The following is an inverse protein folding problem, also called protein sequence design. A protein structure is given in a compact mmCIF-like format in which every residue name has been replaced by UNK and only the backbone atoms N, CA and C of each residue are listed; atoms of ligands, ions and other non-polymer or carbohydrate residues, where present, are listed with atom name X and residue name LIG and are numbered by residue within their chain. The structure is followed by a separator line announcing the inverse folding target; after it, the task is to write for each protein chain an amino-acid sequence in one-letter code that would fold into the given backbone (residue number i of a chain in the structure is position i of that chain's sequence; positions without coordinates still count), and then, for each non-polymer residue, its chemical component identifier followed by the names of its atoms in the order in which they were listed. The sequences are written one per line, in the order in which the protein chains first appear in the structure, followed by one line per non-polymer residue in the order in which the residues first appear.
data_IF_232000973937
#
_entry.id   IF_232000973937
#
_cell.length_a   1.000
_cell.length_b   1.000
_cell.length_c   1.000
_cell.angle_alpha   90.00
_cell.angle_beta   90.00
_cell.angle_gamma   90.00
#
_symmetry.space_group_name_H-M   'P 1'
#
loop_
_entity.id
_entity.type
_entity.pdbx_description
1 polymer ?
#
# COMPACT_ATOMS: atom_id res chain seq x y z
N UNK A 1 68.48 45.14 15.99
CA UNK A 1 68.34 43.85 15.82
C UNK A 1 68.26 42.53 16.88
N UNK A 2 67.45 41.99 17.06
CA UNK A 2 65.93 41.22 17.65
C UNK A 2 64.70 42.03 17.92
N UNK A 3 63.77 41.36 17.01
CA UNK A 3 63.44 40.25 16.93
C UNK A 3 61.94 39.63 17.63
N UNK A 4 60.88 39.75 16.93
CA UNK A 4 59.79 38.66 17.08
C UNK A 4 58.68 39.96 17.55
N UNK A 5 57.09 39.40 17.36
CA UNK A 5 56.57 38.98 15.86
C UNK A 5 55.44 39.45 15.73
N UNK A 6 54.70 39.22 14.52
CA UNK A 6 53.64 39.40 13.93
C UNK A 6 52.52 39.27 14.46
N UNK A 7 51.04 39.95 14.41
CA UNK A 7 49.93 39.68 14.63
C UNK A 7 49.10 39.67 13.67
N UNK A 8 48.73 38.12 12.95
CA UNK A 8 47.78 38.13 12.20
C UNK A 8 46.05 38.38 12.56
N UNK A 9 45.90 39.46 11.93
CA UNK A 9 44.28 39.35 12.19
C UNK A 9 43.46 38.35 11.09
N UNK A 10 42.67 37.54 11.87
CA UNK A 10 42.29 37.00 11.21
C UNK A 10 40.49 37.28 11.24
N UNK A 11 39.92 37.82 10.07
CA UNK A 11 38.69 38.62 9.93
C UNK A 11 37.92 36.86 10.19
N UNK A 12 37.11 36.94 11.18
CA UNK A 12 36.20 36.11 10.46
C UNK A 12 34.88 36.69 10.02
N UNK A 13 34.63 35.97 9.03
CA UNK A 13 33.44 36.25 8.27
C UNK A 13 31.97 35.71 8.46
N UNK A 14 31.70 35.96 9.82
CA UNK A 14 30.74 34.99 9.82
C UNK A 14 29.28 35.11 8.76
N UNK A 15 29.37 34.18 8.08
CA UNK A 15 28.14 33.94 7.32
C UNK A 15 26.86 33.58 7.87
N UNK A 16 25.82 34.50 8.22
CA UNK A 16 24.64 34.42 8.31
C UNK A 16 23.65 33.71 7.33
N UNK A 17 23.75 32.01 7.56
CA UNK A 17 22.96 31.39 7.38
C UNK A 17 21.39 31.62 8.07
N UNK A 18 20.75 32.69 6.92
CA UNK A 18 19.06 32.56 7.33
C UNK A 18 18.66 31.62 6.84
N UNK A 19 18.39 30.77 7.84
CA UNK A 19 17.28 29.35 7.91
C UNK A 19 15.74 30.17 7.49
N UNK A 20 15.50 30.24 5.68
CA UNK A 20 13.85 30.43 5.59
C UNK A 20 13.56 29.33 5.67
N UNK A 21 12.31 30.20 6.97
CA UNK A 21 11.52 29.59 7.46
C UNK A 21 10.43 28.53 5.99
N UNK A 22 10.51 27.24 5.85
CA UNK A 22 9.91 26.11 4.46
C UNK A 22 8.97 26.74 5.94
N UNK A 23 7.75 27.19 4.86
CA UNK A 23 6.12 27.16 5.34
C UNK A 23 5.89 25.96 5.15
N UNK A 24 5.36 25.63 6.44
CA UNK A 24 5.37 24.44 6.75
C UNK A 24 4.15 24.33 5.92
N UNK A 25 3.87 22.76 5.30
CA UNK A 25 2.97 21.94 4.67
C UNK A 25 1.85 22.21 5.63
N UNK A 26 0.83 22.80 4.83
CA UNK A 26 -0.50 23.08 5.67
C UNK A 26 -1.38 21.48 6.00
N UNK A 27 -0.83 20.51 5.45
CA UNK A 27 -1.50 19.24 6.13
C UNK A 27 -0.09 18.43 6.60
N UNK A 28 -0.17 18.11 7.46
CA UNK A 28 0.96 17.41 8.21
C UNK A 28 0.42 15.53 8.10
N UNK A 29 0.53 15.19 6.72
CA UNK A 29 0.25 13.32 6.80
C UNK A 29 1.07 12.92 5.39
N UNK A 30 2.36 13.29 4.95
CA UNK A 30 2.97 13.16 4.22
C UNK A 30 3.32 11.75 3.30
N UNK A 31 3.01 10.77 4.33
CA UNK A 31 2.95 9.22 3.77
C UNK A 31 1.64 9.20 3.13
N UNK A 32 0.50 9.56 3.24
CA UNK A 32 -0.72 9.08 2.89
C UNK A 32 -0.93 9.68 1.78
N UNK A 33 -1.44 8.69 0.74
CA UNK A 33 -1.33 9.33 -0.39
C UNK A 33 -3.03 10.48 -0.56
N UNK A 34 -3.16 11.07 -1.65
CA UNK A 34 -4.76 11.82 -2.05
C UNK A 34 -5.33 11.02 -3.45
N UNK A 35 -6.49 10.33 -3.26
CA UNK A 35 -6.97 9.62 -4.53
C UNK A 35 -8.17 10.31 -4.51
N UNK A 36 -8.43 10.55 -5.96
CA UNK A 36 -9.59 11.03 -6.14
C UNK A 36 -10.47 9.82 -7.46
N UNK A 37 -11.33 9.82 -8.01
CA UNK A 37 -12.12 9.46 -8.80
C UNK A 37 -11.87 10.14 -9.69
N UNK A 38 -12.50 9.78 -11.74
CA UNK A 38 -12.38 11.23 -12.28
C UNK A 38 -13.42 11.57 -12.07
N UNK A 39 -14.68 11.22 -11.63
CA UNK A 39 -15.93 11.83 -11.32
C UNK A 39 -15.93 12.96 -10.63
N UNK A 40 -14.56 12.88 -9.86
CA UNK A 40 -14.47 14.24 -8.67
C UNK A 40 -13.58 15.22 -9.27
N UNK A 41 -12.76 15.32 -10.68
CA UNK A 41 -12.54 16.07 -11.78
C UNK A 41 -12.87 16.19 -12.77
N UNK A 42 -13.73 16.44 -13.31
CA UNK A 42 -14.65 16.05 -14.61
C UNK A 42 -14.56 17.32 -15.24
N UNK A 43 -13.75 18.33 -15.04
CA UNK A 43 -12.91 19.22 -15.83
C UNK A 43 -11.56 19.01 -17.00
N UNK A 44 -11.11 17.40 -16.62
CA UNK A 44 -10.04 16.55 -17.33
C UNK A 44 -10.46 15.43 -18.31
N UNK A 45 -12.55 15.22 -17.95
CA UNK A 45 -12.25 13.95 -19.09
C UNK A 45 -12.22 14.11 -20.26
N UNK A 46 -12.01 13.08 -20.83
CA UNK A 46 -11.71 12.84 -22.41
C UNK A 46 -10.11 13.99 -22.86
N UNK A 47 -9.08 13.99 -21.44
CA UNK A 47 -7.34 14.22 -21.65
C UNK A 47 -7.27 12.60 -21.49
N UNK A 48 -6.26 12.60 -22.67
CA UNK A 48 -5.38 11.65 -22.18
C UNK A 48 -4.92 11.30 -20.67
N UNK A 49 -4.46 9.85 -20.46
CA UNK A 49 -3.87 9.75 -18.82
C UNK A 49 -2.93 10.54 -18.86
N UNK A 50 -1.86 10.23 -19.87
CA UNK A 50 -0.27 10.72 -19.72
C UNK A 50 -0.36 12.32 -19.74
N UNK A 51 -1.60 13.13 -20.42
CA UNK A 51 -1.30 14.49 -20.77
C UNK A 51 -1.65 15.09 -19.45
N UNK A 52 -2.53 14.39 -18.57
CA UNK A 52 -2.78 14.99 -16.72
C UNK A 52 -1.35 15.01 -15.95
N UNK A 53 -1.10 16.41 -15.53
CA UNK A 53 -0.33 16.84 -14.97
C UNK A 53 -0.81 18.02 -13.48
N UNK A 54 0.44 17.28 -12.61
CA UNK A 54 0.26 18.56 -11.37
C UNK A 54 1.21 19.52 -10.89
N UNK A 55 0.46 20.61 -10.51
CA UNK A 55 1.35 21.76 -10.13
C UNK A 55 1.07 22.05 -8.36
N UNK A 56 1.73 22.16 -7.61
CA UNK A 56 1.60 23.30 -6.43
C UNK A 56 1.99 24.22 -6.32
N UNK A 57 1.36 25.17 -5.74
CA UNK A 57 1.46 26.67 -5.69
C UNK A 57 2.36 27.02 -4.21
N UNK A 58 4.00 27.55 -4.16
CA UNK A 58 4.64 27.52 -2.80
C UNK A 58 4.92 28.91 -2.63
N UNK A 59 4.40 29.87 -1.61
CA UNK A 59 4.60 31.02 -1.45
C UNK A 59 6.53 31.29 -1.66
N UNK A 60 6.26 32.58 -2.61
CA UNK A 60 7.57 32.99 -2.99
C UNK A 60 8.54 32.23 -4.01
N UNK A 61 8.10 31.51 -4.39
CA UNK A 61 8.25 30.18 -5.42
C UNK A 61 7.72 29.85 -6.80
N UNK A 62 6.22 30.39 -6.50
CA UNK A 62 5.89 30.27 -7.83
C UNK A 62 4.91 28.94 -7.51
N UNK A 63 4.58 28.33 -8.82
CA UNK A 63 4.35 27.38 -9.96
C UNK A 63 5.51 26.42 -9.74
N UNK A 64 5.41 24.87 -9.40
CA UNK A 64 6.11 23.85 -9.19
C UNK A 64 5.57 22.54 -9.44
N UNK A 65 5.50 21.56 -10.55
CA UNK A 65 4.99 20.63 -11.22
C UNK A 65 5.68 19.68 -9.99
N UNK A 66 4.84 18.79 -9.59
CA UNK A 66 4.70 17.82 -8.64
C UNK A 66 3.76 16.23 -9.10
N UNK A 67 4.58 15.28 -8.82
CA UNK A 67 4.31 13.67 -9.47
C UNK A 67 2.80 13.69 -9.41
N UNK A 68 1.82 13.01 -10.17
CA UNK A 68 0.82 12.40 -10.43
C UNK A 68 0.48 11.81 -11.06
N UNK A 69 -0.28 10.75 -11.04
CA UNK A 69 -0.37 9.23 -11.57
C UNK A 69 -2.19 9.34 -11.72
N UNK A 70 -2.50 8.73 -12.84
CA UNK A 70 -3.99 8.27 -13.16
C UNK A 70 -4.07 6.94 -13.60
N UNK A 71 -4.72 6.37 -12.89
CA UNK A 71 -4.70 4.71 -12.80
C UNK A 71 -5.82 4.51 -12.96
N UNK A 72 -6.28 4.10 -14.82
CA UNK A 72 -6.85 3.30 -15.29
C UNK A 72 -8.38 2.40 -14.65
N UNK A 73 -9.09 2.59 -14.61
CA UNK A 73 -10.31 1.66 -14.03
C UNK A 73 -11.40 1.32 -15.27
N UNK A 74 -12.12 -0.09 -15.20
CA UNK A 74 -13.41 0.05 -15.65
C UNK A 74 -14.25 -0.80 -15.05
N UNK A 75 -15.92 -0.99 -15.38
CA UNK A 75 -16.33 -2.04 -14.87
C UNK A 75 -15.97 -3.12 -15.94
N UNK A 76 -15.76 -4.02 -15.53
CA UNK A 76 -15.12 -5.79 -16.21
C UNK A 76 -15.69 -6.93 -15.18
N UNK A 77 -16.44 -7.70 -16.50
CA UNK A 77 -16.48 -9.17 -15.90
C UNK A 77 -15.34 -9.70 -14.99
N UNK A 78 -15.74 -10.61 -14.28
CA UNK A 78 -14.27 -10.92 -13.50
C UNK A 78 -13.89 -12.04 -13.90
N UNK A 79 -14.68 -12.45 -14.70
CA UNK A 79 -13.97 -13.71 -15.83
C UNK A 79 -12.76 -13.27 -16.83
N UNK A 80 -12.75 -11.78 -17.01
CA UNK A 80 -11.74 -10.98 -17.64
C UNK A 80 -10.46 -11.51 -17.85
N UNK A 81 -10.17 -11.30 -16.51
CA UNK A 81 -8.72 -11.61 -16.34
C UNK A 81 -8.19 -13.33 -16.46
N UNK A 82 -8.74 -14.17 -16.44
CA UNK A 82 -8.76 -15.61 -16.83
C UNK A 82 -8.98 -15.86 -18.35
N UNK A 83 -8.63 -14.67 -19.67
CA UNK A 83 -9.18 -15.31 -20.30
C UNK A 83 -10.47 -16.03 -20.94
N UNK A 84 -11.33 -15.74 -20.18
CA UNK A 84 -12.69 -16.90 -19.40
C UNK A 84 -13.81 -16.17 -20.33
N UNK A 85 -14.71 -16.91 -20.73
CA UNK A 85 -15.98 -16.39 -21.32
C UNK A 85 -16.52 -15.67 -20.13
N UNK A 86 -17.55 -14.22 -20.50
CA UNK A 86 -17.92 -13.37 -19.40
C UNK A 86 -19.22 -14.25 -18.73
N UNK A 87 -19.35 -14.12 -17.41
CA UNK A 87 -20.18 -14.63 -16.46
C UNK A 87 -21.44 -14.09 -16.17
N UNK A 88 -21.09 -12.26 -15.66
CA UNK A 88 -22.17 -11.48 -16.21
C UNK A 88 -22.17 -11.25 -14.64
N UNK A 89 -21.25 -11.45 -13.83
CA UNK A 89 -20.29 -11.14 -12.61
C UNK A 89 -19.23 -9.89 -12.86
N UNK A 90 -19.90 -8.53 -12.17
CA UNK A 90 -18.99 -7.27 -12.65
C UNK A 90 -18.45 -6.77 -11.28
N UNK A 91 -17.02 -5.74 -11.69
CA UNK A 91 -16.64 -4.78 -10.55
C UNK A 91 -16.05 -4.13 -11.44
N UNK A 92 -15.69 -2.76 -10.67
CA UNK A 92 -14.71 -1.95 -11.23
C UNK A 92 -12.98 -2.76 -10.93
N UNK A 93 -12.67 -2.63 -11.75
CA UNK A 93 -11.32 -3.17 -11.46
C UNK A 93 -9.73 -2.37 -12.68
N UNK A 94 -9.05 -2.33 -12.01
CA UNK A 94 -7.56 -1.38 -12.90
C UNK A 94 -7.04 -2.49 -13.87
N UNK A 95 -7.18 -1.63 -15.27
CA UNK A 95 -7.11 -1.99 -16.52
C UNK A 95 -5.34 -1.83 -16.79
N UNK A 96 -4.85 -2.98 -17.63
CA UNK A 96 -3.53 -3.15 -17.81
C UNK A 96 -3.72 -3.58 -19.26
N UNK A 97 -3.26 -3.23 -20.14
CA UNK A 97 -2.81 -3.46 -21.71
C UNK A 97 -1.73 -4.73 -21.57
N UNK A 98 -0.62 -4.81 -20.15
CA UNK A 98 -0.09 -5.70 -20.53
C UNK A 98 -0.64 -7.40 -19.77
N UNK A 99 -1.96 -7.48 -19.09
CA UNK A 99 -2.48 -8.76 -18.40
C UNK A 99 -3.81 -8.78 -19.57
N UNK A 100 -4.22 -9.55 -19.28
CA UNK A 100 -5.92 -10.09 -19.90
C UNK A 100 -7.10 -9.34 -19.57
N UNK A 101 -6.61 -8.51 -18.68
CA UNK A 101 -7.36 -7.38 -18.35
C UNK A 101 -7.79 -6.50 -19.21
N UNK A 102 -6.36 -5.72 -19.79
CA UNK A 102 -6.57 -5.66 -21.47
C UNK A 102 -6.50 -3.99 -20.75
N UNK A 103 -6.54 -3.05 -21.83
CA UNK A 103 -6.53 -1.44 -21.43
C UNK A 103 -7.77 -1.52 -21.40
N UNK A 104 -8.47 -0.02 -20.56
CA UNK A 104 -9.29 0.79 -20.48
C UNK A 104 -10.16 0.45 -22.05
N UNK A 105 -11.37 0.39 -21.96
CA UNK A 105 -12.59 0.22 -22.87
C UNK A 105 -12.37 1.74 -23.29
N UNK A 106 -12.56 2.61 -22.27
CA UNK A 106 -12.43 4.51 -22.73
C UNK A 106 -10.99 4.83 -22.52
N UNK A 107 -10.09 4.48 -23.38
CA UNK A 107 -8.91 5.30 -23.67
C UNK A 107 -8.69 6.48 -23.35
N UNK A 108 -9.43 7.53 -22.81
CA UNK A 108 -9.34 8.55 -22.44
C UNK A 108 -9.69 9.07 -20.73
N UNK A 109 -9.49 9.90 -19.60
CA UNK A 109 -9.51 9.63 -18.55
C UNK A 109 -11.01 9.89 -18.41
N UNK A 110 -11.71 9.28 -17.68
CA UNK A 110 -13.51 9.32 -17.25
C UNK A 110 -13.75 9.06 -15.90
N UNK A 111 -15.07 8.58 -15.58
CA UNK A 111 -15.13 9.08 -14.71
C UNK A 111 -15.06 7.93 -12.96
N UNK A 112 -14.37 6.47 -13.65
CA UNK A 112 -13.97 5.31 -12.73
C UNK A 112 -12.45 5.54 -12.35
N UNK A 113 -11.90 6.29 -13.53
CA UNK A 113 -9.85 6.72 -13.30
C UNK A 113 -9.75 7.15 -12.20
N UNK A 114 -8.63 7.01 -11.43
CA UNK A 114 -8.17 7.35 -10.26
C UNK A 114 -7.15 8.06 -10.50
N UNK A 115 -6.84 9.46 -10.10
CA UNK A 115 -5.96 10.65 -9.76
C UNK A 115 -4.94 9.94 -8.62
N UNK A 116 -4.02 9.92 -8.67
CA UNK A 116 -3.31 10.07 -7.36
C UNK A 116 -2.56 10.66 -7.06
N UNK A 117 -2.21 11.20 -5.99
CA UNK A 117 -0.91 12.36 -5.65
C UNK A 117 -0.72 11.74 -4.42
N UNK A 118 0.26 12.14 -3.56
CA UNK A 118 1.11 12.25 -2.09
C UNK A 118 0.54 13.81 -1.74
N UNK A 119 -0.35 13.20 -0.31
CA UNK A 119 0.00 14.90 0.84
C UNK A 119 1.19 15.75 1.11
N UNK A 120 2.32 14.49 0.69
CA UNK A 120 3.75 15.95 0.67
C UNK A 120 3.72 16.63 -0.41
N UNK A 121 3.01 16.36 -1.46
CA UNK A 121 3.10 17.14 -2.57
C UNK A 121 2.52 18.34 -2.71
N UNK A 122 1.23 18.50 -1.64
CA UNK A 122 0.36 19.80 -1.66
C UNK A 122 1.17 20.99 -1.35
N UNK A 123 0.46 22.31 -1.78
CA UNK A 123 0.61 23.53 -1.42
C UNK A 123 -0.13 24.43 -0.93
N UNK A 124 0.22 25.74 -1.25
CA UNK A 124 -0.91 26.75 -0.96
C UNK A 124 -2.11 27.11 -1.93
N UNK A 125 -2.79 27.77 -1.59
CA UNK A 125 -3.68 28.15 -2.59
C UNK A 125 -2.66 29.26 -3.78
N UNK A 126 -3.30 28.52 -5.29
CA UNK A 126 -2.92 29.77 -6.38
C UNK A 126 -3.19 31.08 -6.22
N UNK A 127 -2.63 31.62 -6.65
CA UNK A 127 -2.63 33.03 -7.59
C UNK A 127 -3.52 33.56 -8.36
N UNK A 128 -4.00 32.42 -9.17
CA UNK A 128 -5.00 32.52 -10.35
C UNK A 128 -4.23 32.55 -11.97
N UNK A 129 -3.43 32.29 -12.04
CA UNK A 129 -2.06 32.21 -12.77
C UNK A 129 -2.15 30.82 -13.48
N UNK A 130 -1.42 30.13 -14.30
CA UNK A 130 -1.39 28.94 -14.82
C UNK A 130 -0.12 28.92 -15.23
N UNK A 131 0.32 27.81 -15.06
CA UNK A 131 2.47 27.46 -15.51
C UNK A 131 2.39 27.25 -17.16
N UNK A 132 3.55 27.70 -16.88
CA UNK A 132 4.03 27.29 -18.83
C UNK A 132 4.31 26.23 -18.88
N UNK A 133 3.36 25.65 -20.21
CA UNK A 133 3.42 24.50 -20.81
C UNK A 133 2.03 23.65 -20.33
N UNK A 134 0.82 24.42 -20.12
CA UNK A 134 -0.41 23.28 -19.97
C UNK A 134 -1.92 24.27 -20.96
N UNK A 135 -2.50 23.59 -21.03
CA UNK A 135 -3.29 24.40 -22.04
C UNK A 135 -4.45 25.22 -21.37
N UNK A 136 -4.50 26.35 -21.86
CA UNK A 136 -5.15 27.43 -21.32
C UNK A 136 -6.47 27.22 -20.56
N UNK A 137 -6.70 27.51 -19.23
CA UNK A 137 -8.16 27.70 -18.56
C UNK A 137 -8.04 25.78 -17.94
N UNK A 138 -7.34 24.73 -18.42
CA UNK A 138 -7.58 23.56 -18.14
C UNK A 138 -7.27 23.53 -16.72
N UNK A 139 -6.97 24.43 -15.67
CA UNK A 139 -6.68 24.06 -14.31
C UNK A 139 -8.00 23.93 -13.42
N UNK A 140 -7.96 22.54 -13.05
CA UNK A 140 -8.93 21.91 -12.23
C UNK A 140 -7.89 22.01 -10.43
N UNK A 141 -8.52 22.61 -9.79
CA UNK A 141 -8.52 22.90 -8.29
C UNK A 141 -8.90 22.05 -7.25
N UNK A 142 -7.81 21.14 -7.23
CA UNK A 142 -8.44 20.21 -5.91
C UNK A 142 -7.79 20.55 -4.11
N UNK A 143 -8.69 20.70 -3.52
CA UNK A 143 -8.93 21.16 -2.06
C UNK A 143 -8.28 19.79 -1.27
N UNK A 144 -7.39 19.72 -0.48
CA UNK A 144 -7.44 18.61 0.58
C UNK A 144 -7.77 19.11 1.89
N UNK A 145 -8.04 18.31 2.71
CA UNK A 145 -8.54 18.38 4.13
C UNK A 145 -8.18 17.39 4.84
N UNK A 146 -7.68 17.58 5.81
CA UNK A 146 -7.68 16.35 7.43
C UNK A 146 -8.90 16.19 8.20
N UNK A 147 -9.83 15.20 7.74
CA UNK A 147 -10.33 15.20 8.93
C UNK A 147 -10.58 14.83 10.44
N UNK A 148 -9.29 14.58 10.69
CA UNK A 148 -8.67 15.19 11.79
C UNK A 148 -8.68 16.43 12.46
N UNK A 149 -7.66 17.09 11.76
CA UNK A 149 -7.78 18.56 11.78
C UNK A 149 -8.62 19.52 10.84
N UNK A 150 -9.37 20.21 11.39
CA UNK A 150 -10.28 20.99 9.71
C UNK A 150 -9.39 22.45 9.68
N UNK A 151 -8.06 22.43 10.70
CA UNK A 151 -7.67 23.38 9.83
C UNK A 151 -6.82 22.80 9.01
N UNK A 152 -6.44 21.92 9.14
CA UNK A 152 -5.30 21.36 7.94
C UNK A 152 -6.07 21.22 6.72
N UNK A 153 -5.24 21.93 5.74
CA UNK A 153 -5.60 22.03 3.92
C UNK A 153 -4.43 21.86 3.35
N UNK A 154 -4.26 21.47 2.24
CA UNK A 154 -3.55 21.78 1.11
C UNK A 154 -3.66 21.77 -0.10
N UNK A 155 -3.08 22.42 -1.10
CA UNK A 155 -3.77 22.40 -2.23
C UNK A 155 -2.90 21.78 -3.64
N UNK A 156 -3.83 21.58 -4.89
CA UNK A 156 -2.63 21.12 -5.99
C UNK A 156 -3.63 21.81 -7.06
N UNK A 157 -3.33 21.74 -7.75
CA UNK A 157 -3.81 22.26 -9.44
C UNK A 157 -3.49 20.97 -10.31
N UNK A 158 -4.31 20.63 -11.08
CA UNK A 158 -4.45 19.61 -12.18
C UNK A 158 -4.37 20.37 -13.34
N UNK A 159 -4.12 19.90 -14.42
CA UNK A 159 -4.14 20.83 -15.64
C UNK A 159 -3.72 19.42 -17.27
N UNK A 160 -4.25 19.90 -18.37
CA UNK A 160 -3.70 19.57 -19.39
C UNK A 160 -2.63 19.80 -19.87
N UNK A 161 -1.52 19.16 -19.94
CA UNK A 161 -0.67 19.70 -20.83
C UNK A 161 -0.36 20.22 -21.59
N UNK A 162 0.05 21.26 -22.31
CA UNK A 162 0.24 21.65 -23.82
C UNK A 162 1.50 21.28 -24.20
N UNK A 163 1.53 19.96 -25.02
CA UNK A 163 2.79 19.38 -26.02
C UNK A 163 3.46 17.82 -25.33
N UNK A 164 4.58 18.14 -25.02
CA UNK A 164 5.07 16.74 -24.48
C UNK A 164 6.18 17.33 -23.39
N UNK A 165 6.67 18.35 -23.38
CA UNK A 165 7.80 19.12 -21.72
C UNK A 165 7.27 19.07 -20.90
N UNK A 166 6.34 19.05 -20.08
CA UNK A 166 5.56 18.23 -19.09
C UNK A 166 5.05 17.11 -19.16
N UNK A 167 6.26 16.19 -17.82
CA UNK A 167 5.88 15.00 -17.56
C UNK A 167 5.06 14.88 -16.06
N UNK A 168 4.41 13.96 -16.13
CA UNK A 168 3.61 13.68 -14.92
C UNK A 168 4.42 13.04 -13.84
N UNK A 169 5.60 12.29 -14.73
CA UNK A 169 6.15 12.37 -12.63
C UNK A 169 6.73 13.58 -12.52
N UNK A 170 6.98 14.53 -12.72
CA UNK A 170 7.74 15.92 -12.56
C UNK A 170 9.16 15.78 -12.92
N UNK A 171 9.63 14.82 -13.40
CA UNK A 171 11.45 14.56 -13.17
C UNK A 171 11.57 14.00 -11.90
N UNK A 172 10.63 13.29 -11.33
CA UNK A 172 11.45 13.04 -9.88
C UNK A 172 11.47 11.80 -10.36
N UNK A 173 12.75 10.60 -10.11
CA UNK A 173 12.86 9.69 -9.69
C UNK A 173 11.62 8.89 -8.80
N UNK A 174 11.04 8.25 -9.14
CA UNK A 174 9.83 7.21 -8.70
C UNK A 174 10.02 6.43 -7.49
N UNK A 175 9.66 7.34 -6.46
CA UNK A 175 10.04 6.82 -5.01
C UNK A 175 9.28 5.56 -4.67
N UNK A 176 9.03 4.77 -5.85
CA UNK A 176 8.74 3.33 -5.62
C UNK A 176 8.99 2.47 -7.12
N UNK A 177 9.83 1.51 -7.38
CA UNK A 177 10.14 0.70 -8.43
C UNK A 177 9.48 -0.34 -7.82
N UNK A 178 8.54 -1.04 -8.72
CA UNK A 178 8.03 -2.21 -8.75
C UNK A 178 8.56 -3.06 -9.78
N UNK A 179 9.21 -4.09 -9.61
CA UNK A 179 9.73 -5.30 -10.75
C UNK A 179 8.88 -6.39 -11.08
N UNK A 180 7.88 -6.57 -11.60
CA UNK A 180 6.94 -7.99 -12.01
C UNK A 180 8.34 -8.79 -12.61
N UNK A 181 8.49 -10.44 -12.21
CA UNK A 181 8.98 -11.02 -13.20
C UNK A 181 8.99 -12.66 -13.04
N UNK A 182 8.42 -13.20 -14.02
CA UNK A 182 7.93 -14.64 -13.96
C UNK A 182 9.43 -15.48 -13.60
N UNK A 183 9.98 -16.40 -12.83
CA UNK A 183 10.92 -17.24 -12.48
C UNK A 183 11.22 -17.93 -13.87
N UNK A 184 10.28 -18.42 -14.61
CA UNK A 184 10.87 -18.94 -16.00
C UNK A 184 11.21 -18.03 -17.07
N UNK A 185 11.33 -16.92 -16.64
CA UNK A 185 11.90 -15.74 -17.57
C UNK A 185 10.90 -15.07 -18.48
N UNK A 186 9.75 -16.09 -18.63
CA UNK A 186 8.41 -15.70 -19.41
C UNK A 186 8.12 -14.52 -19.46
N UNK A 187 7.18 -13.54 -19.91
CA UNK A 187 6.38 -12.56 -19.84
C UNK A 187 5.19 -12.90 -19.39
N UNK A 188 4.00 -12.19 -18.85
CA UNK A 188 2.89 -12.22 -18.65
C UNK A 188 2.38 -11.46 -20.10
N UNK A 189 0.76 -12.27 -20.25
CA UNK A 189 0.03 -12.75 -20.00
C UNK A 189 0.66 -14.65 -20.63
N UNK A 190 1.50 -14.51 -21.45
CA UNK A 190 1.93 -15.62 -22.62
C UNK A 190 2.54 -17.05 -21.80
N UNK A 191 3.54 -16.38 -20.52
CA UNK A 191 3.92 -17.80 -19.78
C UNK A 191 3.21 -18.03 -18.39
N UNK A 192 2.25 -17.70 -18.60
CA UNK A 192 1.45 -17.54 -17.02
C UNK A 192 0.45 -19.09 -17.19
N UNK A 193 0.08 -19.73 -16.38
CA UNK A 193 -0.48 -20.67 -16.52
C UNK A 193 -1.93 -20.69 -15.50
N UNK A 194 -2.74 -20.11 -15.97
CA UNK A 194 -4.30 -19.54 -15.40
C UNK A 194 -4.94 -20.17 -14.85
N UNK A 195 -4.76 -22.00 -15.26
CA UNK A 195 -5.44 -23.17 -14.79
C UNK A 195 -5.05 -23.39 -13.80
N UNK A 196 -3.65 -24.08 -13.76
CA UNK A 196 -2.85 -24.63 -12.36
C UNK A 196 -1.54 -23.87 -12.21
N UNK A 197 -1.03 -23.46 -11.11
CA UNK A 197 0.06 -23.17 -10.59
C UNK A 197 0.96 -24.24 -10.16
N UNK A 198 1.95 -23.88 -9.30
CA UNK A 198 2.53 -22.69 -9.06
C UNK A 198 2.76 -21.85 -10.12
N UNK A 199 3.06 -20.47 -10.22
CA UNK A 199 3.55 -19.75 -11.25
C UNK A 199 4.70 -18.84 -10.60
N UNK A 200 5.75 -19.49 -10.42
CA UNK A 200 6.81 -18.86 -9.19
C UNK A 200 7.43 -17.52 -10.37
N UNK A 201 7.80 -16.56 -9.08
CA UNK A 201 8.02 -15.13 -9.68
C UNK A 201 9.30 -15.19 -8.94
N UNK A 202 9.76 -13.60 -9.06
CA UNK A 202 11.29 -13.24 -8.59
C UNK A 202 10.53 -11.52 -8.71
N UNK A 203 9.40 -11.28 -7.98
CA UNK A 203 9.17 -10.00 -7.94
C UNK A 203 9.23 -9.00 -7.14
N UNK A 204 9.76 -7.68 -7.12
CA UNK A 204 10.38 -6.99 -6.01
C UNK A 204 9.78 -5.29 -6.34
N UNK A 205 9.49 -4.75 -4.73
CA UNK A 205 9.00 -3.69 -4.99
C UNK A 205 9.90 -3.00 -3.84
N UNK A 206 10.46 -2.17 -4.65
CA UNK A 206 12.08 -0.82 -3.55
C UNK A 206 11.65 0.46 -3.41
N UNK A 207 11.59 1.15 -2.57
CA UNK A 207 11.61 2.48 -1.82
C UNK A 207 12.99 2.61 -1.23
N UNK A 208 13.00 4.20 -1.52
CA UNK A 208 14.23 4.35 -0.40
C UNK A 208 13.80 4.15 0.84
N UNK A 209 12.77 3.47 1.63
CA UNK A 209 12.32 3.46 2.98
C UNK A 209 11.91 2.00 3.08
N UNK A 210 11.53 0.95 2.02
CA UNK A 210 11.19 -0.55 2.51
C UNK A 210 11.47 -1.25 1.34
N UNK A 211 12.05 -2.14 1.53
CA UNK A 211 11.98 -3.96 0.00
C UNK A 211 10.80 -4.71 -0.04
N UNK A 212 9.80 -5.28 -0.54
CA UNK A 212 8.94 -5.96 -0.23
C UNK A 212 9.40 -7.13 -2.14
N UNK A 213 9.28 -8.49 -1.86
CA UNK A 213 9.79 -9.74 -2.45
C UNK A 213 8.74 -10.80 -2.96
N UNK A 214 8.02 -11.10 -3.79
CA UNK A 214 6.85 -11.97 -3.86
C UNK A 214 7.68 -13.37 -4.75
N UNK A 215 7.53 -14.47 -4.38
CA UNK A 215 7.78 -15.53 -5.04
C UNK A 215 6.83 -16.65 -5.95
N UNK A 216 5.50 -16.00 -5.75
CA UNK A 216 4.30 -15.98 -6.47
C UNK A 216 3.49 -14.81 -6.07
N UNK A 217 1.94 -15.43 -7.07
CA UNK A 217 0.84 -14.66 -6.52
C UNK A 217 0.39 -14.07 -5.60
N UNK A 218 0.23 -15.25 -4.28
CA UNK A 218 -0.39 -15.04 -2.97
C UNK A 218 1.17 -15.44 -1.98
N UNK A 219 2.06 -15.32 -2.28
CA UNK A 219 3.42 -15.07 -1.66
C UNK A 219 4.43 -13.59 -1.47
N UNK A 220 4.05 -13.17 0.06
CA UNK A 220 5.50 -12.20 0.01
C UNK A 220 6.16 -13.21 1.05
N UNK A 221 7.31 -12.89 0.49
CA UNK A 221 8.34 -13.89 1.37
C UNK A 221 9.67 -13.21 2.30
N UNK A 222 9.64 -12.18 1.99
CA UNK A 222 10.75 -11.11 2.07
C UNK A 222 9.89 -9.58 2.31
N UNK A 223 11.17 -8.76 3.77
CA UNK A 223 10.16 -7.34 4.06
C UNK A 223 12.10 -6.83 4.76
N UNK A 224 12.37 -5.38 4.30
CA UNK A 224 13.38 -5.10 4.84
C UNK A 224 12.92 -3.69 4.70
N UNK A 225 13.45 -2.75 6.15
CA UNK A 225 12.57 -1.28 6.77
C UNK A 225 14.22 -0.35 6.52
N UNK A 226 14.74 0.42 5.63
CA UNK A 226 15.52 1.57 5.29
C UNK A 226 15.16 2.79 6.27
N UNK A 227 13.54 3.10 6.83
CA UNK A 227 13.58 3.99 7.27
C UNK A 227 14.20 4.84 8.84
N UNK A 228 15.14 5.81 8.88
CA UNK A 228 15.60 6.63 10.11
C UNK A 228 16.66 5.62 10.05
N UNK A 229 17.46 4.94 9.23
CA UNK A 229 18.72 3.96 9.52
C UNK A 229 18.26 2.68 9.91
N UNK A 230 17.19 2.34 9.59
CA UNK A 230 16.75 0.95 10.36
C UNK A 230 17.83 0.31 9.53
N UNK A 231 18.03 -1.18 9.81
CA UNK A 231 19.71 -1.98 9.70
C UNK A 231 19.35 -2.91 8.29
N UNK A 232 18.02 -2.79 8.56
CA UNK A 232 17.49 -3.35 6.26
C UNK A 232 17.78 -5.09 6.36
N UNK A 233 17.52 -5.56 7.52
CA UNK A 233 17.26 -6.98 7.63
C UNK A 233 16.20 -8.09 7.28
N UNK A 234 16.28 -8.96 6.79
CA UNK A 234 15.20 -9.37 6.45
C UNK A 234 14.22 -9.88 7.35
N UNK A 235 12.93 -9.18 7.75
CA UNK A 235 12.10 -9.51 8.91
C UNK A 235 11.19 -10.18 8.44
N UNK A 236 10.72 -10.50 7.05
CA UNK A 236 9.33 -11.95 7.15
C UNK A 236 9.97 -13.08 6.41
N UNK A 237 9.62 -14.12 7.30
CA UNK A 237 9.34 -15.46 6.50
C UNK A 237 8.17 -15.44 5.58
N UNK A 238 7.05 -15.43 5.76
CA UNK A 238 5.69 -15.00 5.22
C UNK A 238 4.66 -14.02 5.18
N UNK A 239 4.31 -13.71 4.70
CA UNK A 239 2.65 -13.72 4.53
C UNK A 239 1.62 -14.67 4.81
N UNK A 240 1.17 -14.75 5.85
CA UNK A 240 0.35 -16.72 5.88
C UNK A 240 -0.90 -16.50 5.71
N UNK A 241 -1.62 -17.05 4.79
CA UNK A 241 -3.00 -17.00 5.00
C UNK A 241 -4.05 -18.76 5.65
N UNK A 242 -4.34 -18.62 6.32
CA UNK A 242 -5.43 -20.02 6.83
C UNK A 242 -6.75 -20.03 7.32
N UNK A 243 -7.25 -20.93 7.44
CA UNK A 243 -8.87 -20.98 7.56
C UNK A 243 -8.82 -20.98 9.29
N UNK A 244 -7.88 -21.53 10.11
CA UNK A 244 -7.81 -21.35 11.63
C UNK A 244 -6.07 -21.91 11.58
N UNK A 245 -6.29 -21.66 13.78
CA UNK A 245 -4.69 -21.81 13.69
C UNK A 245 -4.47 -22.94 13.36
N UNK A 246 -3.27 -23.63 12.76
CA UNK A 246 -2.98 -24.98 12.54
C UNK A 246 -3.70 -25.88 11.31
N UNK A 247 -4.61 -24.84 10.74
CA UNK A 247 -5.27 -25.66 9.65
C UNK A 247 -4.94 -25.28 8.31
N UNK A 248 -4.07 -26.66 7.50
CA UNK A 248 -2.93 -26.42 6.27
C UNK A 248 -3.64 -26.72 4.96
N UNK A 249 -5.11 -27.24 5.08
CA UNK A 249 -6.34 -27.59 4.10
C UNK A 249 -6.16 -26.12 3.12
N UNK A 250 -5.79 -24.90 3.46
CA UNK A 250 -5.92 -23.78 2.88
C UNK A 250 -4.58 -22.98 3.37
N UNK A 251 -3.91 -22.27 2.09
CA UNK A 251 -2.89 -21.72 2.35
C UNK A 251 -2.35 -20.93 1.42
N UNK A 252 -1.41 -19.85 1.18
CA UNK A 252 -0.92 -19.23 0.35
C UNK A 252 -0.25 -20.12 -0.48
N UNK A 253 0.17 -21.00 -0.25
CA UNK A 253 0.89 -21.82 -1.47
C UNK A 253 -0.61 -22.74 -1.77
N UNK A 254 -1.54 -23.16 -1.76
CA UNK A 254 -2.67 -24.05 -1.99
C UNK A 254 -3.32 -22.85 -2.93
N UNK A 255 -3.19 -21.85 -2.55
CA UNK A 255 -3.69 -20.44 -3.91
C UNK A 255 -2.85 -20.49 -4.27
N UNK A 256 -1.76 -19.94 -4.47
CA UNK A 256 -0.61 -20.06 -5.85
C UNK A 256 -0.54 -21.39 -6.48
N UNK A 257 -0.43 -22.40 -6.04
CA UNK A 257 -1.18 -23.61 -6.82
C UNK A 257 -2.22 -23.83 -7.60
N UNK A 258 -3.42 -22.91 -7.34
CA UNK A 258 -4.47 -23.38 -8.03
C UNK A 258 -4.45 -22.45 -9.35
N UNK A 259 -5.83 -22.19 -9.67
CA UNK A 259 -6.60 -21.54 -10.48
C UNK A 259 -6.00 -19.71 -10.31
N UNK A 260 -5.91 -18.66 -11.21
CA UNK A 260 -5.74 -17.49 -10.86
C UNK A 260 -4.94 -16.40 -11.93
N UNK A 261 -5.18 -15.45 -11.41
CA UNK A 261 -4.66 -14.45 -12.56
C UNK A 261 -3.93 -13.27 -12.20
N UNK A 262 -3.20 -12.14 -12.86
CA UNK A 262 -3.12 -11.07 -12.65
C UNK A 262 -4.34 -10.51 -12.89
N UNK A 263 -4.75 -9.24 -12.27
CA UNK A 263 -5.38 -8.06 -12.99
C UNK A 263 -4.77 -6.80 -13.02
N UNK A 264 -3.56 -6.62 -12.75
CA UNK A 264 -2.76 -5.58 -12.83
C UNK A 264 -1.18 -5.66 -12.58
N UNK A 265 -0.31 -5.43 -13.10
CA UNK A 265 1.20 -5.09 -12.44
C UNK A 265 1.85 -3.67 -13.09
N UNK A 266 1.59 -2.94 -12.50
CA UNK A 266 1.84 -1.23 -12.72
C UNK A 266 2.86 -1.17 -11.49
N UNK A 267 3.74 0.36 -12.94
CA UNK A 267 4.79 0.89 -11.74
C UNK A 267 4.43 2.45 -11.98
N UNK A 268 4.09 3.10 -11.05
CA UNK A 268 3.85 4.56 -11.61
C UNK A 268 4.73 5.71 -10.63
N UNK A 269 4.82 7.03 -10.79
CA UNK A 269 5.58 7.95 -10.58
C UNK A 269 4.82 8.15 -8.98
N UNK A 270 3.41 7.78 -8.55
CA UNK A 270 3.39 7.52 -7.36
C UNK A 270 3.12 6.35 -6.51
N UNK A 271 2.80 5.65 -6.77
CA UNK A 271 2.49 4.43 -6.54
C UNK A 271 3.11 3.26 -7.87
N UNK A 272 3.07 1.94 -6.99
CA UNK A 272 2.78 0.73 -7.93
C UNK A 272 1.68 -0.07 -7.19
N UNK A 273 1.48 -0.89 -8.62
CA UNK A 273 0.05 -1.66 -8.31
C UNK A 273 -0.04 -3.17 -8.77
N UNK A 274 0.01 -4.04 -7.52
CA UNK A 274 0.17 -5.17 -7.73
C UNK A 274 -1.41 -5.89 -7.81
N UNK A 275 -2.60 -6.27 -8.43
CA UNK A 275 -3.58 -6.94 -8.27
C UNK A 275 -3.83 -8.54 -8.71
N UNK A 276 -4.22 -9.28 -8.27
CA UNK A 276 -4.39 -10.49 -8.51
C UNK A 276 -5.49 -11.59 -7.77
N UNK A 277 -6.05 -12.55 -8.80
CA UNK A 277 -7.17 -12.87 -8.50
C UNK A 277 -6.80 -14.89 -8.24
N UNK A 278 -7.87 -15.35 -7.35
CA UNK A 278 -7.94 -16.76 -7.21
C UNK A 278 -7.41 -17.45 -6.09
N UNK A 279 -8.26 -18.09 -5.11
CA UNK A 279 -7.96 -18.66 -3.94
C UNK A 279 -8.70 -19.61 -3.68
N UNK A 280 -8.42 -20.85 -4.68
CA UNK A 280 -8.97 -22.45 -4.75
C UNK A 280 -10.31 -22.27 -4.78
N UNK A 281 -11.45 -22.14 -3.98
CA UNK A 281 -12.87 -22.43 -4.43
C UNK A 281 -13.27 -20.94 -4.44
N UNK A 282 -12.73 -19.59 -4.21
CA UNK A 282 -12.75 -18.27 -4.43
C UNK A 282 -12.12 -17.80 -5.90
N UNK A 283 -12.53 -17.96 -6.98
CA UNK A 283 -11.72 -17.56 -8.08
C UNK A 283 -11.73 -16.19 -8.21
N UNK A 284 -12.75 -15.12 -7.91
CA UNK A 284 -12.58 -13.97 -7.65
C UNK A 284 -12.95 -13.34 -6.66
N UNK A 285 -11.70 -13.83 -5.49
CA UNK A 285 -11.31 -13.77 -4.29
C UNK A 285 -9.87 -12.74 -4.90
N UNK A 286 -9.87 -11.49 -4.65
CA UNK A 286 -9.11 -10.71 -5.29
C UNK A 286 -8.00 -9.70 -3.69
N UNK A 287 -6.88 -9.68 -4.38
CA UNK A 287 -6.05 -8.96 -3.57
C UNK A 287 -4.98 -7.81 -4.09
N UNK A 288 -5.14 -7.11 -3.67
CA UNK A 288 -4.41 -5.54 -4.48
C UNK A 288 -3.72 -5.03 -3.20
N UNK A 289 -2.32 -4.88 -3.76
CA UNK A 289 -1.61 -4.13 -2.82
C UNK A 289 -1.19 -2.86 -3.62
N UNK A 290 -1.45 -1.45 -2.99
CA UNK A 290 -0.73 -0.62 -3.41
C UNK A 290 0.54 -0.09 -2.56
N UNK A 291 1.77 0.19 -3.21
CA UNK A 291 2.83 0.48 -2.61
C UNK A 291 3.11 2.10 -3.06
N UNK A 292 3.17 2.67 -1.65
CA UNK A 292 3.79 3.74 -1.57
C UNK A 292 5.12 4.32 -1.35
N UNK A 293 5.89 5.18 -1.44
CA UNK A 293 7.12 5.19 -0.51
C UNK A 293 6.91 4.87 0.90
N UNK A 294 6.22 5.00 1.95
CA UNK A 294 6.39 4.79 3.51
C UNK A 294 5.06 4.13 3.71
N UNK A 295 4.36 3.70 2.75
CA UNK A 295 3.00 3.39 3.08
C UNK A 295 2.29 2.14 2.16
N UNK A 296 2.38 0.79 2.61
CA UNK A 296 1.66 -0.08 1.75
C UNK A 296 0.56 -0.37 2.09
N UNK A 297 -0.72 -0.22 0.93
CA UNK A 297 -2.25 -0.48 1.39
C UNK A 297 -2.63 -2.06 0.83
N UNK A 298 -2.94 -2.98 1.71
CA UNK A 298 -3.44 -4.55 1.00
C UNK A 298 -4.55 -4.23 1.03
N UNK A 299 -5.49 -4.48 -0.17
CA UNK A 299 -6.87 -4.65 0.39
C UNK A 299 -6.92 -6.19 -0.36
N UNK A 300 -7.91 -7.14 0.57
CA UNK A 300 -8.06 -8.42 -0.20
C UNK A 300 -9.63 -8.52 -0.21
N UNK A 301 -10.60 -8.54 -1.31
CA UNK A 301 -11.91 -8.56 -1.42
C UNK A 301 -12.24 -9.99 -1.58
N UNK A 302 -12.31 -10.93 -0.46
CA UNK A 302 -12.90 -12.31 -0.30
C UNK A 302 -14.70 -12.29 -1.20
N UNK A 303 -14.44 -13.16 -2.65
CA UNK A 303 -15.52 -13.76 -2.79
C UNK A 303 -15.32 -15.40 -3.02
N UNK A 304 -16.26 -15.99 -2.09
CA UNK A 304 -16.09 -17.32 -1.83
C UNK A 304 -17.48 -17.54 -1.23
N UNK A 305 -17.42 -18.98 -1.86
CA UNK A 305 -18.49 -19.56 -0.80
C UNK A 305 -18.62 -19.84 0.44
N UNK A 306 -19.44 -19.78 1.42
CA UNK A 306 -19.72 -19.83 2.66
C UNK A 306 -18.55 -20.83 3.14
N UNK A 307 -17.39 -20.26 4.23
CA UNK A 307 -16.53 -20.69 4.65
C UNK A 307 -16.13 -20.76 6.68
N UNK A 308 -15.38 -21.51 6.86
CA UNK A 308 -15.28 -21.91 8.65
C UNK A 308 -15.18 -20.83 9.02
N UNK A 309 -13.97 -19.41 8.09
CA UNK A 309 -13.02 -18.64 8.95
C UNK A 309 -12.01 -18.90 7.89
N UNK A 310 -10.97 -17.32 8.35
CA UNK A 310 -10.01 -16.67 7.70
C UNK A 310 -9.02 -16.13 8.90
N UNK A 311 -7.76 -16.53 8.22
CA UNK A 311 -6.56 -15.95 9.14
C UNK A 311 -5.23 -15.11 8.01
N UNK A 312 -5.09 -14.00 8.29
CA UNK A 312 -4.31 -13.50 7.16
C UNK A 312 -3.31 -12.63 8.32
N UNK A 313 -2.06 -13.10 8.18
CA UNK A 313 -0.81 -12.56 9.20
C UNK A 313 0.83 -12.65 8.56
N UNK A 314 1.55 -11.81 9.35
CA UNK A 314 2.78 -11.97 9.21
C UNK A 314 3.00 -13.14 9.98
N UNK A 315 4.19 -13.59 9.66
CA UNK A 315 5.15 -14.71 10.42
C UNK A 315 6.58 -13.78 10.04
N UNK A 316 7.50 -13.92 11.04
CA UNK A 316 8.58 -13.13 10.97
C UNK A 316 10.20 -14.32 10.52
N UNK A 317 11.16 -13.56 10.43
CA UNK A 317 12.43 -14.14 10.51
C UNK A 317 13.15 -13.82 11.91
N UNK A 318 13.49 -14.90 12.49
CA UNK A 318 15.20 -14.40 13.35
C UNK A 318 15.17 -13.36 13.78
N UNK A 319 15.57 -12.76 12.42
CA UNK A 319 16.04 -10.93 12.88
C UNK A 319 14.86 -10.43 13.24
N UNK A 320 13.90 -10.62 13.64
CA UNK A 320 12.86 -9.80 14.44
C UNK A 320 12.93 -9.85 16.25
N UNK A 321 13.97 -11.07 16.60
CA UNK A 321 14.37 -10.59 17.68
C UNK A 321 14.73 -9.93 18.45
N UNK A 322 14.13 -9.56 19.52
CA UNK A 322 14.52 -8.47 20.29
C UNK A 322 13.57 -7.70 19.99
N UNK A 323 12.04 -7.82 18.99
CA UNK A 323 11.29 -6.73 18.72
C UNK A 323 10.23 -6.67 19.43
N UNK A 324 9.55 -5.60 19.74
CA UNK A 324 8.18 -5.99 20.57
C UNK A 324 7.36 -5.76 19.91
N UNK A 325 6.53 -6.97 19.87
CA UNK A 325 4.65 -6.68 19.42
C UNK A 325 3.76 -6.54 20.65
N UNK A 326 2.96 -5.72 19.54
CA UNK A 326 1.83 -4.84 20.93
C UNK A 326 0.19 -4.64 19.61
N UNK A 327 -0.66 -5.10 20.05
CA UNK A 327 -1.62 -4.71 19.41
C UNK A 327 -2.60 -3.78 20.05
N UNK A 328 -3.91 -2.93 19.44
CA UNK A 328 -4.67 -2.42 20.23
C UNK A 328 -5.68 -2.90 21.27
N UNK A 329 -5.92 -4.25 21.26
CA UNK A 329 -6.26 -4.98 22.54
C UNK A 329 -5.19 -5.16 23.96
N UNK A 330 -4.34 -5.24 23.89
CA UNK A 330 -3.19 -5.33 24.50
C UNK A 330 -2.04 -4.32 24.01
N UNK A 331 -1.69 -3.43 24.84
CA UNK A 331 -0.53 -2.18 24.70
C UNK A 331 0.17 -2.55 25.90
N UNK A 332 0.84 -3.73 26.12
CA UNK A 332 1.58 -4.41 26.84
C UNK A 332 3.39 -4.61 26.25
N UNK A 333 2.78 -5.37 25.14
CA UNK A 333 2.97 -6.39 24.08
C UNK A 333 3.89 -7.16 24.81
N UNK A 334 4.79 -8.10 23.73
CA UNK A 334 5.30 -9.05 24.11
C UNK A 334 6.71 -8.89 23.50
N UNK A 335 8.26 -9.38 24.09
CA UNK A 335 9.00 -9.78 22.91
C UNK A 335 9.08 -10.69 22.16
N UNK A 336 9.15 -10.55 21.29
CA UNK A 336 9.63 -11.71 19.91
C UNK A 336 11.02 -12.40 20.20
N UNK A 337 11.35 -13.49 20.90
CA UNK A 337 12.08 -13.80 21.25
C UNK A 337 12.36 -15.57 20.76
N UNK A 338 11.19 -15.96 20.34
CA UNK A 338 10.55 -17.34 19.88
C UNK A 338 10.22 -18.34 21.15
N UNK A 339 9.47 -18.07 22.16
CA UNK A 339 9.22 -18.60 23.59
C UNK A 339 7.74 -18.03 22.93
N UNK A 340 6.61 -19.04 23.93
CA UNK A 340 5.16 -18.95 24.00
C UNK A 340 4.98 -17.77 24.57
N UNK A 341 4.48 -17.41 24.46
CA UNK A 341 3.82 -15.68 25.26
C UNK A 341 2.29 -15.86 25.34
N UNK A 342 1.72 -15.04 26.22
CA UNK A 342 0.03 -15.34 26.66
C UNK A 342 0.07 -13.61 26.26
N UNK A 343 -0.95 -13.57 25.26
CA UNK A 343 -1.14 -11.99 24.99
C UNK A 343 -2.72 -11.87 25.09
N UNK A 344 -3.63 -10.73 25.02
CA UNK A 344 -5.19 -10.82 25.47
C UNK A 344 -5.67 -10.87 24.24
N UNK A 345 -6.49 -11.72 23.27
CA UNK A 345 -6.86 -12.03 21.90
C UNK A 345 -8.31 -10.76 22.43
N UNK A 346 -8.62 -9.89 21.28
CA UNK A 346 -9.65 -9.17 20.81
C UNK A 346 -9.63 -8.69 19.90
N UNK A 347 -10.56 -7.49 19.21
CA UNK A 347 -10.55 -6.68 18.29
C UNK A 347 -9.66 -6.42 17.71
N UNK A 348 -8.58 -6.20 16.46
CA UNK A 348 -7.52 -6.29 15.76
C UNK A 348 -7.61 -4.89 14.98
N UNK A 349 -7.33 -3.25 15.81
CA UNK A 349 -7.42 -2.28 15.25
C UNK A 349 -6.47 -1.58 14.30
N UNK A 350 -5.37 -2.21 15.11
CA UNK A 350 -3.39 -1.92 14.93
C UNK A 350 -2.95 -2.72 15.71
N UNK A 351 -1.83 -2.89 15.02
CA UNK A 351 -0.90 -4.38 15.66
C UNK A 351 0.80 -3.55 15.12
N UNK A 352 1.32 -3.74 16.13
CA UNK A 352 2.88 -3.11 15.25
C UNK A 352 4.05 -3.71 16.26
N UNK A 353 4.64 -4.12 15.54
CA UNK A 353 6.28 -4.82 15.32
C UNK A 353 7.37 -3.63 15.51
N UNK A 354 7.91 -3.43 16.62
CA UNK A 354 9.08 -2.43 17.00
C UNK A 354 10.71 -2.41 17.31
N UNK A 355 11.74 -2.59 16.56
CA UNK A 355 13.14 -3.14 17.39
C UNK A 355 13.78 -1.89 17.45
N UNK A 356 14.62 -2.12 18.17
CA UNK A 356 16.22 -1.13 18.88
C UNK A 356 16.88 -0.38 17.51
N UNK A 357 16.77 -1.55 16.45
CA UNK A 357 17.67 -1.41 15.06
C UNK A 357 17.09 -1.49 13.81
N UNK A 358 16.11 -2.75 13.96
CA UNK A 358 15.41 -2.89 12.74
C UNK A 358 14.65 -2.56 11.85
N UNK A 359 14.19 -1.19 13.01
CA UNK A 359 12.88 -0.34 12.14
C UNK A 359 11.69 -0.82 13.02
N UNK A 360 10.30 0.16 12.12
CA UNK A 360 8.80 -0.32 13.07
C UNK A 360 7.74 -0.34 11.94
N UNK A 361 6.84 -1.54 12.19
CA UNK A 361 6.15 -1.40 11.51
C UNK A 361 4.60 -1.10 12.47
N UNK A 362 4.35 -0.07 11.75
CA UNK A 362 2.61 0.27 12.88
C UNK A 362 1.17 -0.27 11.26
N UNK A 363 0.50 -1.81 11.86
CA UNK A 363 0.18 -2.31 10.76
C UNK A 363 -1.43 -1.90 11.08
N UNK A 364 -2.43 -1.26 10.32
CA UNK A 364 -3.94 -0.92 10.67
C UNK A 364 -4.88 -1.96 9.99
N UNK A 365 -5.50 -2.67 10.62
CA UNK A 365 -6.89 -3.24 9.80
C UNK A 365 -8.04 -2.52 10.02
N UNK A 366 -8.73 -2.59 8.70
CA UNK A 366 -10.26 -1.91 8.79
C UNK A 366 -10.79 -3.14 7.65
N UNK A 367 -12.04 -3.31 7.94
CA UNK A 367 -12.79 -4.40 7.60
C UNK A 367 -13.93 -3.45 6.94
N UNK A 368 -14.32 -3.32 6.00
CA UNK A 368 -15.82 -3.54 4.96
C UNK A 368 -16.71 -4.39 4.63
N UNK A 369 -17.79 -4.84 5.62
CA UNK A 369 -18.76 -5.83 5.43
C UNK A 369 -20.16 -5.25 5.21
N UNK A 370 -20.96 -6.34 4.60
CA UNK A 370 -22.34 -6.32 4.68
C UNK A 370 -23.00 -7.55 5.78
N UNK A 371 -22.13 -8.65 6.50
CA UNK A 371 -21.85 -9.32 7.00
C UNK A 371 -22.71 -8.29 8.75
N UNK A 372 -23.84 -9.17 9.11
CA UNK A 372 -24.17 -8.57 10.50
C UNK A 372 -23.45 -9.01 11.62
N UNK A 373 -22.82 -8.13 12.35
CA UNK A 373 -22.34 -8.46 13.70
C UNK A 373 -20.84 -8.97 13.42
N UNK A 374 -19.96 -8.91 11.95
CA UNK A 374 -18.88 -9.34 11.94
C UNK A 374 -18.12 -9.17 12.59
N UNK A 375 -17.07 -9.51 13.34
CA UNK A 375 -16.46 -9.64 14.21
C UNK A 375 -14.67 -10.36 13.96
N UNK A 376 -13.35 -9.54 14.35
CA UNK A 376 -12.27 -10.35 13.77
C UNK A 376 -11.67 -9.96 15.06
N UNK A 377 -11.07 -10.72 15.89
CA UNK A 377 -9.88 -11.01 16.48
C UNK A 377 -8.63 -11.11 16.19
N UNK A 378 -7.86 -11.00 17.33
CA UNK A 378 -6.39 -10.75 16.75
C UNK A 378 -5.73 -12.54 17.08
N UNK A 379 -4.53 -12.77 16.54
CA UNK A 379 -3.98 -14.33 16.81
C UNK A 379 -2.67 -14.10 16.58
N UNK A 380 -2.10 -14.32 17.85
CA UNK A 380 -0.18 -14.69 17.74
C UNK A 380 0.52 -15.53 18.79
N UNK A 381 1.66 -15.86 17.67
CA UNK A 381 2.19 -17.59 18.28
C UNK A 381 3.80 -16.75 18.49
N UNK A 382 4.50 -16.92 19.06
CA UNK A 382 6.05 -17.22 18.85
C UNK A 382 6.72 -18.42 19.44
N UNK A 383 6.86 -18.86 18.93
CA UNK A 383 7.38 -20.81 19.20
C UNK A 383 8.10 -21.35 18.22
N UNK A 384 9.68 -21.21 18.24
CA UNK A 384 10.73 -22.10 17.27
C UNK A 384 9.87 -23.56 17.22
N UNK A 385 9.46 -23.69 17.89
CA UNK A 385 8.67 -25.88 18.34
C UNK A 385 7.37 -25.33 18.02
N UNK A 386 6.73 -24.96 17.40
CA UNK A 386 5.33 -24.74 17.40
C UNK A 386 4.56 -26.38 17.27
N UNK A 387 3.95 -27.14 17.84
CA UNK A 387 3.50 -28.39 18.25
C UNK A 387 2.12 -28.30 16.99
N UNK A 388 2.00 -29.96 16.38
CA UNK A 388 1.32 -30.42 14.97
C UNK A 388 -0.32 -29.97 14.95
N UNK A 389 -0.60 -29.28 16.48
CA UNK A 389 -2.10 -28.53 16.74
C UNK A 389 -2.55 -27.22 16.04
N UNK A 390 -2.63 -26.80 17.22
CA UNK A 390 -3.31 -25.03 16.70
C UNK A 390 -2.15 -24.27 16.21
N UNK A 391 -0.66 -24.80 16.47
CA UNK A 391 0.50 -24.04 16.37
C UNK A 391 1.03 -24.42 15.05
N UNK A 392 0.80 -25.35 14.11
CA UNK A 392 1.33 -26.05 13.02
C UNK A 392 1.77 -24.98 12.04
N UNK A 393 2.61 -25.14 11.56
CA UNK A 393 3.19 -23.85 10.66
C UNK A 393 2.80 -24.58 9.26
N UNK A 394 2.45 -24.00 8.43
CA UNK A 394 1.70 -24.64 7.33
C UNK A 394 2.70 -24.59 5.78
N UNK A 395 3.26 -23.56 5.92
CA UNK A 395 4.04 -23.23 5.17
C UNK A 395 4.93 -22.07 5.89
N UNK A 396 6.26 -21.49 4.78
CA UNK A 396 7.48 -21.09 5.48
C UNK A 396 8.03 -22.22 6.23
N UNK A 397 9.02 -21.54 7.06
CA UNK A 397 9.50 -22.38 7.71
C UNK A 397 8.77 -23.02 8.72
N UNK A 398 9.23 -23.84 10.14
CA UNK A 398 8.49 -25.00 10.81
C UNK A 398 8.28 -24.20 12.18
N UNK A 399 9.14 -22.59 11.84
CA UNK A 399 8.85 -21.86 13.33
C UNK A 399 7.95 -21.30 13.20
N UNK A 400 7.36 -20.41 14.48
CA UNK A 400 6.32 -19.41 14.47
C UNK A 400 7.25 -18.19 15.07
N UNK A 401 7.97 -17.24 14.46
CA UNK A 401 8.23 -15.95 15.25
C UNK A 401 7.69 -14.64 14.78
N UNK A 402 6.61 -14.13 16.32
CA UNK A 402 5.97 -13.23 16.06
C UNK A 402 4.93 -13.59 15.60
N UNK A 403 4.37 -14.63 15.11
CA UNK A 403 3.73 -14.60 14.01
C UNK A 403 1.91 -14.17 14.43
N UNK A 404 1.62 -12.75 13.68
CA UNK A 404 0.68 -12.02 14.34
C UNK A 404 -0.56 -11.60 12.99
N UNK A 405 -1.67 -11.37 13.50
CA UNK A 405 -2.34 -11.05 12.27
C UNK A 405 -4.19 -11.22 12.62
N UNK A 406 -4.91 -10.56 11.90
CA UNK A 406 -6.73 -10.93 12.34
C UNK A 406 -6.57 -12.35 12.02
N UNK A 407 -7.70 -12.44 13.21
CA UNK A 407 -8.28 -14.07 12.38
C UNK A 407 -10.03 -13.78 12.84
N UNK A 408 -10.51 -14.42 11.78
CA UNK A 408 -12.34 -14.58 11.69
C UNK A 408 -11.95 -16.14 12.42
N UNK A 409 -12.72 -16.38 13.41
CA UNK A 409 -12.74 -17.57 14.14
C UNK A 409 -14.23 -18.07 13.80
N UNK A 410 -15.38 -17.53 13.31
CA UNK A 410 -16.61 -17.51 12.89
C UNK A 410 -16.96 -17.85 11.87
N UNK A 411 -17.88 -18.73 11.22
CA UNK A 411 -18.31 -18.83 10.35
C UNK A 411 -18.23 -17.60 9.10
N UNK A 412 -18.31 -17.47 7.91
CA UNK A 412 -18.54 -16.23 7.05
C UNK A 412 -19.37 -17.14 5.57
N UNK A 413 -20.48 -15.91 5.68
CA UNK A 413 -21.36 -16.74 5.40
C UNK A 413 -20.86 -16.09 3.39
N UNK A 414 -21.72 -16.87 2.51
CA UNK A 414 -21.61 -16.45 1.02
C UNK A 414 -21.08 -15.24 1.11
N UNK A 415 -19.61 -15.14 0.29
CA UNK A 415 -19.23 -13.87 -0.32
C UNK A 415 -19.32 -13.66 -1.84
N UNK A 416 -19.49 -14.99 -2.39
CA UNK A 416 -19.59 -15.08 -3.64
C UNK A 416 -20.29 -14.63 -4.56
N UNK A 417 -20.20 -13.96 -5.71
CA UNK A 417 -21.04 -12.92 -6.34
C UNK A 417 -21.65 -13.62 -7.18
N UNK A 418 -21.31 -14.71 -7.95
CA UNK A 418 -22.40 -15.43 -8.71
C UNK A 418 -23.45 -16.12 -8.05
N UNK A 419 -23.73 -15.82 -6.70
CA UNK A 419 -25.28 -16.26 -5.98
C UNK A 419 -26.07 -15.15 -5.51
N UNK A 420 -27.01 -15.52 -5.68
CA UNK A 420 -28.17 -14.49 -4.74
C UNK A 420 -27.91 -14.44 -3.37
N UNK A 421 -28.19 -12.68 -2.58
CA UNK A 421 -27.93 -13.17 -1.31
C UNK A 421 -26.72 -12.76 -0.65
N UNK A 422 -25.97 -12.59 -1.49
CA UNK A 422 -24.28 -12.88 -1.45
C UNK A 422 -24.16 -10.89 -0.03
N UNK A 423 -23.17 -11.44 0.17
CA UNK A 423 -22.62 -10.66 1.26
C UNK A 423 -21.15 -9.76 0.71
N UNK A 424 -20.44 -8.80 1.03
CA UNK A 424 -19.59 -8.04 0.50
C UNK A 424 -18.78 -8.51 2.24
N UNK A 425 -17.54 -8.79 2.04
CA UNK A 425 -16.43 -8.76 2.85
C UNK A 425 -15.17 -8.62 2.21
N UNK A 426 -14.49 -6.99 2.62
CA UNK A 426 -13.44 -6.76 2.07
C UNK A 426 -12.27 -6.25 3.46
N UNK A 427 -11.24 -6.60 3.57
CA UNK A 427 -9.76 -6.59 4.65
C UNK A 427 -8.70 -5.51 3.59
N UNK A 428 -8.71 -4.30 4.58
CA UNK A 428 -7.72 -3.48 4.14
C UNK A 428 -6.65 -3.86 5.42
N UNK A 429 -5.47 -4.09 4.81
CA UNK A 429 -4.34 -4.00 5.83
C UNK A 429 -3.05 -2.75 5.63
N UNK A 430 -3.41 -1.69 6.47
CA UNK A 430 -2.32 -0.35 6.00
C UNK A 430 -0.94 -0.63 6.47
N UNK A 431 -0.24 -0.59 5.93
CA UNK A 431 1.02 -0.35 6.75
C UNK A 431 1.78 0.76 6.69
N UNK A 432 2.71 1.07 7.92
CA UNK A 432 3.58 2.15 7.83
C UNK A 432 4.83 1.81 7.98
N UNK A 433 6.14 1.89 7.21
CA UNK A 433 7.59 2.03 7.95
C UNK A 433 8.18 2.65 8.07
N UNK A 434 8.49 2.44 9.19
CA UNK A 434 9.06 3.39 10.34
C UNK A 434 10.46 3.43 11.20
N UNK A 435 11.34 4.18 11.00
CA UNK A 435 12.36 4.05 12.00
C UNK A 435 12.45 3.49 13.20
N UNK A 436 13.27 3.00 13.49
CA UNK A 436 13.50 2.35 15.08
C UNK A 436 12.96 2.73 15.80
N UNK A 437 12.52 1.81 16.87
CA UNK A 437 12.06 2.44 18.10
C UNK A 437 10.82 3.72 17.88
N UNK A 438 9.73 2.97 17.40
CA UNK A 438 8.20 3.46 17.09
C UNK A 438 7.66 3.49 18.35
N UNK A 439 6.72 4.42 18.21
CA UNK A 439 5.96 4.44 19.90
C UNK A 439 4.43 3.64 19.54
N UNK A 440 4.40 3.58 20.89
CA UNK A 440 2.45 3.26 20.56
C UNK A 440 1.14 4.33 19.90
N UNK A 441 2.07 5.74 20.75
CA UNK A 441 1.24 6.70 20.29
C UNK A 441 1.57 7.02 18.97
N UNK A 442 2.67 6.38 18.21
CA UNK A 442 2.68 6.86 17.01
C UNK A 442 1.99 5.75 15.95
N UNK A 443 1.28 4.49 16.41
CA UNK A 443 0.56 3.34 15.37
C UNK A 443 -0.72 3.90 16.17
N UNK A 444 -1.03 4.60 17.04
CA UNK A 444 -2.34 4.54 17.34
C UNK A 444 -2.68 5.94 16.46
N UNK A 445 -1.94 7.32 16.26
CA UNK A 445 -1.84 8.13 15.38
C UNK A 445 -1.96 7.55 14.22
N UNK A 446 -1.11 7.00 13.57
CA UNK A 446 -1.55 6.15 12.15
C UNK A 446 -3.10 5.11 12.02
N UNK A 447 -3.36 4.56 12.85
CA UNK A 447 -4.45 3.96 12.80
C UNK A 447 -5.86 5.17 12.54
N UNK A 448 -5.31 6.49 13.35
CA UNK A 448 -6.86 7.44 13.02
C UNK A 448 -6.58 7.78 12.01
N UNK A 449 -5.54 8.36 11.19
CA UNK A 449 -5.24 9.35 10.55
C UNK A 449 -5.88 7.58 8.96
N UNK A 450 -5.12 6.36 8.83
CA UNK A 450 -5.36 5.36 7.84
C UNK A 450 -7.55 5.24 7.75
N UNK A 451 -8.04 5.68 9.25
CA UNK A 451 -9.58 5.40 9.16
C UNK A 451 -9.81 6.48 8.80
N UNK A 452 -9.20 7.73 8.97
CA UNK A 452 -9.56 9.14 8.59
C UNK A 452 -8.88 9.25 7.09
N UNK A 453 -9.46 8.75 6.23
CA UNK A 453 -8.91 9.24 4.87
C UNK A 453 -8.78 11.10 4.40
N UNK A 454 -7.85 11.07 3.56
CA UNK A 454 -7.73 12.58 3.40
C UNK A 454 -9.09 13.02 2.63
N UNK A 455 -9.75 14.18 2.94
CA UNK A 455 -10.72 14.34 1.70
C UNK A 455 -10.38 15.28 0.99
N UNK A 456 -10.38 15.02 -0.49
CA UNK A 456 -9.93 15.86 -1.62
C UNK A 456 -11.38 16.02 -2.25
N UNK A 457 -11.37 17.36 -3.19
CA UNK A 457 -12.74 18.07 -3.84
C UNK A 457 -12.03 19.04 -4.23
N UNK A 458 -12.43 18.87 -5.95
CA UNK A 458 -12.51 19.96 -6.85
C UNK A 458 -12.85 21.05 -6.87
N UNK A 459 -13.05 22.28 -7.00
CA UNK A 459 -13.38 23.66 -6.89
C UNK A 459 -13.80 23.99 -8.34
#
# INVERSE_FOLDING_TARGET
MKGLPAAAFACALAALLTTTAASAAPLNRPDDPVVLTGAKVPGLAGAAPQDIVAFRFAAGTGWQQVPVQVDERAMLDLAKPYAGTPTGVVATQYTDAATYTGPDPEATFDADDEVALMAADLGILDDGTEPVGVVPGSGVRVRVTDPLDAAAEGHVTLFRRDGTTLDPGAARTWPVSYTFRLANGGTYPAAYNLANGPNPEDSTVTTPFYQRHFSDRWVDDRLRVFTGGASGVDLLDRHKFQFGPGSCIRSEDTFSNAEGAFVVNKNGPIRAIRSYMGANSGPYTQRTHLFYPRRHDVVTALRVHAINGTMDFYDYTRAAFGMTYRHSADQRGVTIDGKPDTITAGTLEWERVSGATQGSLSIVHQTRTTIPGFTMTSWYLDNLRPGSKSGRQCTGDSEAVGASGPWQSAGIPSTDRTKDGVNDLENTRTIYYEAPGGTTADTVRRAQTARAALVAASG
#
